data_IF_703438414029
#
_entry.id   IF_703438414029
#
_cell.length_a   1.000
_cell.length_b   1.000
_cell.length_c   1.000
_cell.angle_alpha   90.00
_cell.angle_beta   90.00
_cell.angle_gamma   90.00
#
_symmetry.space_group_name_H-M   'P 1'
#
loop_
_entity.id
_entity.type
_entity.pdbx_description
1 polymer ?
#
# COMPACT_ATOMS: atom_id res chain seq x y z
N UNK A 1 3.07 91.54 34.24
CA UNK A 1 4.55 92.03 33.96
C UNK A 1 4.61 93.05 35.35
N UNK A 2 4.92 91.90 36.41
CA UNK A 2 4.84 93.05 37.86
C UNK A 2 6.06 92.34 38.79
N UNK A 3 7.53 92.65 37.90
CA UNK A 3 8.71 92.53 38.20
C UNK A 3 8.57 93.73 39.78
N UNK A 4 8.61 92.96 40.83
CA UNK A 4 8.93 93.43 42.63
C UNK A 4 10.24 93.55 42.28
N UNK A 5 11.16 94.45 42.12
CA UNK A 5 12.71 94.88 42.13
C UNK A 5 12.72 94.19 43.45
N UNK A 6 14.00 93.04 43.60
CA UNK A 6 14.24 92.53 44.84
C UNK A 6 15.11 93.33 46.11
N UNK A 7 15.24 94.64 45.38
CA UNK A 7 15.83 95.68 46.14
C UNK A 7 14.87 96.76 47.37
N UNK A 8 13.68 96.67 46.81
CA UNK A 8 12.49 97.15 47.54
C UNK A 8 12.10 96.26 49.11
N UNK A 9 12.57 95.11 48.88
CA UNK A 9 12.55 94.56 50.00
C UNK A 9 13.75 94.21 51.43
N UNK A 10 14.81 94.75 50.77
CA UNK A 10 16.02 94.90 51.22
C UNK A 10 16.09 95.87 52.52
N UNK A 11 15.27 97.35 52.11
CA UNK A 11 14.99 97.77 52.80
C UNK A 11 13.99 97.76 54.04
N UNK A 12 13.42 97.25 54.20
CA UNK A 12 12.46 97.25 55.58
C UNK A 12 12.81 96.15 56.44
N UNK A 13 13.39 95.00 55.93
CA UNK A 13 13.81 93.79 57.08
C UNK A 13 15.09 94.66 57.74
N UNK A 14 15.51 95.55 58.14
CA UNK A 14 16.49 96.39 58.86
C UNK A 14 16.36 96.57 60.13
N UNK A 15 14.76 96.50 60.82
CA UNK A 15 14.24 96.33 62.18
C UNK A 15 13.97 95.27 62.55
N UNK A 16 13.67 94.36 62.52
CA UNK A 16 13.06 93.33 63.24
C UNK A 16 13.92 91.84 63.76
N UNK A 17 13.45 91.35 65.05
CA UNK A 17 13.96 90.20 65.20
C UNK A 17 14.69 89.13 64.76
N UNK A 18 15.38 88.81 65.11
CA UNK A 18 16.46 86.90 63.79
C UNK A 18 15.55 85.94 63.56
N UNK A 19 14.26 85.85 64.37
CA UNK A 19 13.38 84.95 64.34
C UNK A 19 12.41 85.21 63.44
N UNK A 20 11.96 86.44 63.13
CA UNK A 20 11.26 86.58 62.52
C UNK A 20 11.45 86.77 60.89
N UNK A 21 12.70 86.87 60.94
CA UNK A 21 13.49 87.14 59.47
C UNK A 21 13.70 85.03 59.24
N UNK A 22 13.97 84.88 59.65
CA UNK A 22 14.00 83.44 59.30
C UNK A 22 12.78 82.60 58.71
N UNK A 23 11.53 83.31 59.78
CA UNK A 23 10.16 82.59 59.54
C UNK A 23 9.93 82.74 58.31
N UNK A 24 10.28 84.57 58.00
CA UNK A 24 9.47 84.98 56.54
C UNK A 24 10.45 84.37 55.18
N UNK A 25 11.54 84.51 55.34
CA UNK A 25 12.28 83.61 54.96
C UNK A 25 12.17 82.29 54.46
N UNK A 26 11.57 81.62 55.22
CA UNK A 26 11.07 80.09 55.22
C UNK A 26 10.04 80.35 54.57
N UNK A 27 9.09 81.02 54.84
CA UNK A 27 7.47 81.14 54.02
C UNK A 27 7.47 81.40 52.61
N UNK A 28 9.06 82.52 52.44
CA UNK A 28 8.98 82.88 50.48
C UNK A 28 9.66 81.72 49.55
N UNK A 29 10.34 80.76 51.15
CA UNK A 29 11.12 79.15 50.38
C UNK A 29 9.93 78.46 49.93
N UNK A 30 9.23 78.20 50.98
CA UNK A 30 8.29 76.97 51.11
C UNK A 30 7.26 77.71 49.63
N UNK A 31 6.90 78.64 50.07
CA UNK A 31 5.86 79.08 49.00
C UNK A 31 6.27 79.22 47.22
N UNK A 32 7.40 79.48 47.12
CA UNK A 32 8.20 79.01 46.13
C UNK A 32 8.95 77.95 45.57
N UNK A 33 8.90 77.14 46.57
CA UNK A 33 9.14 75.41 46.39
C UNK A 33 7.79 75.03 46.42
N UNK A 34 6.94 74.85 46.62
CA UNK A 34 5.10 74.69 46.31
C UNK A 34 4.77 75.13 44.98
N UNK A 35 5.32 75.99 44.54
CA UNK A 35 5.19 76.35 43.18
C UNK A 35 5.80 76.10 42.54
N UNK A 36 7.00 75.67 42.47
CA UNK A 36 8.19 75.19 41.56
C UNK A 36 7.34 73.53 41.68
N UNK A 37 6.75 72.83 42.96
CA UNK A 37 6.29 71.84 42.79
C UNK A 37 5.11 71.58 41.94
N UNK A 38 4.17 72.60 41.95
CA UNK A 38 3.04 72.50 41.47
C UNK A 38 3.47 72.51 39.63
N UNK A 39 4.17 73.14 39.48
CA UNK A 39 4.59 73.65 38.23
C UNK A 39 5.83 72.34 37.98
N UNK A 40 5.95 71.66 38.59
CA UNK A 40 6.71 70.00 38.55
C UNK A 40 5.76 69.32 38.06
N UNK A 41 4.75 68.99 38.75
CA UNK A 41 3.41 68.08 39.00
C UNK A 41 3.10 68.36 37.01
N UNK A 42 2.28 69.25 36.75
CA UNK A 42 1.66 69.20 35.51
C UNK A 42 3.00 68.75 34.22
N UNK A 43 3.93 68.78 34.45
CA UNK A 43 5.29 68.63 33.47
C UNK A 43 5.32 66.73 33.75
N UNK A 44 5.41 66.36 34.54
CA UNK A 44 4.68 64.43 34.55
C UNK A 44 3.98 64.49 34.44
N UNK A 45 2.88 65.00 34.69
CA UNK A 45 1.55 64.44 34.59
C UNK A 45 0.80 64.46 32.70
N UNK A 46 1.73 65.16 31.84
CA UNK A 46 2.25 65.21 30.64
C UNK A 46 2.94 64.13 30.28
N UNK A 47 4.10 63.49 30.74
CA UNK A 47 4.70 62.57 30.34
C UNK A 47 4.31 61.18 31.14
N UNK A 48 3.43 61.13 32.00
CA UNK A 48 2.64 60.05 32.40
C UNK A 48 1.37 59.39 31.25
N UNK A 49 0.72 60.29 31.53
CA UNK A 49 -0.47 60.36 30.57
C UNK A 49 -0.37 59.36 29.55
N UNK A 50 0.37 59.55 28.69
CA UNK A 50 0.50 58.57 27.10
C UNK A 50 1.24 57.17 27.51
N UNK A 51 2.13 57.15 28.46
CA UNK A 51 2.58 56.13 29.38
C UNK A 51 1.68 55.22 29.64
N UNK A 52 0.64 55.44 30.23
CA UNK A 52 -0.32 54.90 30.93
C UNK A 52 -1.30 54.06 30.33
N UNK A 53 -1.87 55.06 28.75
CA UNK A 53 -2.24 54.87 27.85
C UNK A 53 -1.80 53.02 27.04
N UNK A 54 -0.53 53.80 26.92
CA UNK A 54 -0.11 52.80 25.90
C UNK A 54 0.00 50.92 26.74
N UNK A 55 0.45 51.71 28.38
CA UNK A 55 0.12 50.35 28.86
C UNK A 55 -0.94 49.47 29.54
N UNK A 56 -2.09 50.47 29.23
CA UNK A 56 -3.75 49.94 29.23
C UNK A 56 -3.87 49.68 27.88
N UNK A 57 -3.40 49.99 27.22
CA UNK A 57 -3.77 49.13 25.44
C UNK A 57 -2.89 48.05 25.44
N UNK A 58 -2.17 47.77 25.85
CA UNK A 58 -1.14 46.60 26.05
C UNK A 58 -1.53 45.68 26.54
N UNK A 59 -1.69 45.67 27.76
CA UNK A 59 -2.81 44.72 28.85
C UNK A 59 -3.80 44.32 27.96
N UNK A 60 -4.86 44.98 27.82
CA UNK A 60 -6.11 44.34 26.84
C UNK A 60 -5.57 43.74 25.55
N UNK A 61 -4.62 44.39 24.83
CA UNK A 61 -4.32 43.31 23.82
C UNK A 61 -3.34 41.84 24.27
N UNK A 62 -2.73 41.84 24.93
CA UNK A 62 -2.46 41.22 25.74
C UNK A 62 -3.40 39.70 26.42
N UNK A 63 -3.95 40.59 27.06
CA UNK A 63 -5.14 39.45 27.93
C UNK A 63 -5.85 39.15 26.56
N UNK A 64 -6.51 40.02 25.81
CA UNK A 64 -6.75 39.39 24.46
C UNK A 64 -6.55 38.42 23.40
N UNK A 65 -4.94 38.35 23.38
CA UNK A 65 -4.24 37.39 22.43
C UNK A 65 -4.22 36.50 23.09
N UNK A 66 -3.88 36.10 24.91
CA UNK A 66 -3.65 35.24 25.36
C UNK A 66 -5.99 34.61 25.58
N UNK A 67 -6.67 35.07 25.70
CA UNK A 67 -8.08 34.87 25.78
C UNK A 67 -8.42 34.26 24.33
N UNK A 68 -7.72 34.62 23.14
CA UNK A 68 -7.95 33.70 21.78
C UNK A 68 -7.51 33.04 21.66
N UNK A 69 -6.37 32.66 22.18
CA UNK A 69 -5.29 31.50 21.57
C UNK A 69 -5.71 30.81 22.70
N UNK A 70 -6.21 30.57 23.77
CA UNK A 70 -6.85 29.92 24.94
C UNK A 70 -7.95 29.02 24.04
N UNK A 71 -8.58 30.25 23.81
CA UNK A 71 -10.00 29.57 23.12
C UNK A 71 -10.29 28.64 21.51
N UNK A 72 -9.16 28.87 20.94
CA UNK A 72 -8.61 28.21 19.74
C UNK A 72 -8.06 26.64 20.26
N UNK A 73 -7.30 26.87 20.93
CA UNK A 73 -6.48 25.88 21.68
C UNK A 73 -7.70 24.95 21.97
N UNK A 74 -8.22 25.20 22.77
CA UNK A 74 -9.61 24.08 23.21
C UNK A 74 -10.46 23.56 22.17
N UNK A 75 -10.74 24.26 21.37
CA UNK A 75 -11.61 23.82 19.61
C UNK A 75 -10.15 22.80 19.47
N UNK A 76 -9.20 22.98 18.93
CA UNK A 76 -8.34 22.17 18.38
C UNK A 76 -8.38 21.02 19.19
N UNK A 77 -8.09 20.80 20.78
CA UNK A 77 -8.04 19.46 21.21
C UNK A 77 -9.01 19.03 21.44
N UNK A 78 -10.58 19.59 21.10
CA UNK A 78 -11.88 18.82 20.94
C UNK A 78 -11.79 18.22 19.34
N UNK A 79 -10.90 18.64 18.50
CA UNK A 79 -10.93 18.06 17.03
C UNK A 79 -9.59 16.95 17.05
N UNK A 80 -9.03 16.89 17.89
CA UNK A 80 -7.87 15.97 17.52
C UNK A 80 -7.71 15.17 18.61
N UNK A 81 -8.38 14.94 20.05
CA UNK A 81 -8.29 13.83 21.09
C UNK A 81 -9.46 12.72 20.72
N UNK A 82 -10.71 13.10 20.10
CA UNK A 82 -11.00 11.36 19.94
C UNK A 82 -11.39 11.12 18.61
N UNK A 83 -11.23 11.63 17.40
CA UNK A 83 -11.37 11.71 16.42
C UNK A 83 -9.93 10.93 15.53
N UNK A 84 -9.09 11.28 16.12
CA UNK A 84 -7.88 10.43 15.57
C UNK A 84 -7.57 9.47 16.21
N UNK A 85 -8.15 8.94 17.79
CA UNK A 85 -7.64 7.85 18.47
C UNK A 85 -8.77 6.98 17.54
N UNK A 86 -9.94 7.16 17.16
CA UNK A 86 -10.67 6.31 16.42
C UNK A 86 -10.57 5.69 15.49
N UNK A 87 -9.88 6.68 14.67
CA UNK A 87 -9.27 6.59 13.10
C UNK A 87 -7.86 5.43 12.75
N UNK A 88 -7.16 5.80 14.15
CA UNK A 88 -5.79 5.36 14.54
C UNK A 88 -6.44 3.24 14.87
N UNK A 89 -7.09 3.47 15.49
CA UNK A 89 -7.67 1.95 16.00
C UNK A 89 -8.38 1.35 15.18
N UNK A 90 -9.47 2.47 14.07
CA UNK A 90 -9.54 1.78 13.27
C UNK A 90 -8.47 1.35 11.69
N UNK A 91 -7.81 2.20 11.77
CA UNK A 91 -6.66 1.91 10.84
C UNK A 91 -5.86 0.46 11.48
N UNK A 92 -5.65 0.36 12.60
CA UNK A 92 -5.01 -0.86 13.09
C UNK A 92 -5.75 -2.04 12.84
N UNK A 93 -7.01 -1.71 13.33
CA UNK A 93 -7.87 -3.08 12.93
C UNK A 93 -8.21 -3.31 11.36
N UNK A 94 -7.56 -2.66 10.27
CA UNK A 94 -7.93 -2.91 9.07
C UNK A 94 -5.91 -3.36 8.75
N UNK A 95 -5.50 -3.15 9.25
CA UNK A 95 -3.86 -3.39 8.72
C UNK A 95 -3.74 -4.94 9.35
N UNK A 96 -4.37 -5.30 10.79
CA UNK A 96 -4.51 -6.80 11.08
C UNK A 96 -5.53 -7.46 10.44
N UNK A 97 -7.06 -7.24 9.56
CA UNK A 97 -7.26 -7.62 8.65
C UNK A 97 -6.55 -7.87 7.43
N UNK A 98 -5.83 -6.97 7.15
CA UNK A 98 -5.02 -6.92 5.76
C UNK A 98 -4.32 -8.22 5.95
N UNK A 99 -3.27 -8.25 7.10
CA UNK A 99 -1.94 -9.13 7.43
C UNK A 99 -3.13 -10.53 7.47
N UNK A 100 -4.19 -10.58 7.99
CA UNK A 100 -4.72 -12.52 8.25
C UNK A 100 -5.25 -12.59 6.62
N UNK A 101 -5.37 -11.60 5.41
CA UNK A 101 -5.67 -12.25 3.95
C UNK A 101 -4.82 -12.49 3.37
N UNK A 102 -2.92 -11.38 3.75
CA UNK A 102 -2.07 -12.10 3.11
C UNK A 102 -1.83 -12.96 3.48
N UNK A 103 -1.72 -13.40 4.94
CA UNK A 103 -1.71 -14.76 5.67
C UNK A 103 -2.22 -16.06 5.12
N UNK A 104 -3.79 -15.87 4.21
CA UNK A 104 -4.86 -16.82 3.74
C UNK A 104 -4.26 -16.90 2.31
N UNK A 105 -4.26 -15.64 1.57
CA UNK A 105 -3.38 -15.99 0.60
C UNK A 105 -2.32 -16.68 0.13
N UNK A 106 -1.26 -16.33 1.42
CA UNK A 106 0.00 -17.33 1.07
C UNK A 106 -0.20 -18.87 1.22
N UNK A 107 -1.35 -19.12 1.86
CA UNK A 107 -1.85 -20.85 2.50
C UNK A 107 -2.15 -21.22 1.11
N UNK A 108 -3.31 -20.23 0.37
CA UNK A 108 -3.87 -20.73 -0.87
C UNK A 108 -2.60 -20.73 -2.01
N UNK A 109 -1.70 -19.89 -2.24
CA UNK A 109 -0.73 -20.14 -2.91
C UNK A 109 -0.01 -21.19 -2.80
N UNK A 110 0.58 -21.60 -1.68
CA UNK A 110 1.20 -23.08 -1.48
C UNK A 110 0.28 -24.26 -1.75
N UNK A 111 -0.88 -24.06 -1.86
CA UNK A 111 -1.69 -25.20 -2.05
C UNK A 111 -1.84 -25.27 -3.36
N UNK A 112 -1.71 -23.80 -4.28
CA UNK A 112 -1.62 -23.91 -5.61
C UNK A 112 0.10 -24.65 -6.24
N UNK A 113 0.83 -24.26 -5.59
CA UNK A 113 2.16 -25.18 -5.82
C UNK A 113 2.07 -26.56 -5.88
N UNK A 114 1.17 -27.21 -4.47
CA UNK A 114 1.62 -28.80 -4.85
C UNK A 114 0.24 -28.96 -5.45
N UNK A 115 -0.85 -28.51 -5.76
CA UNK A 115 -1.58 -28.90 -7.33
C UNK A 115 -0.52 -29.14 -8.63
N UNK A 116 0.07 -27.99 -8.86
CA UNK A 116 1.22 -27.81 -9.73
C UNK A 116 1.71 -29.03 -10.02
N UNK A 117 2.62 -29.21 -9.05
CA UNK A 117 3.23 -30.34 -8.53
C UNK A 117 2.68 -31.94 -9.10
N UNK A 118 1.52 -31.91 -8.38
CA UNK A 118 0.53 -33.21 -9.10
C UNK A 118 0.08 -32.75 -10.54
N UNK A 119 -0.18 -31.97 -10.97
CA UNK A 119 -0.55 -32.03 -11.85
C UNK A 119 0.89 -32.21 -12.95
N UNK A 120 2.46 -31.70 -12.95
CA UNK A 120 3.52 -32.15 -13.47
C UNK A 120 3.52 -33.80 -13.27
N UNK A 121 3.21 -34.14 -12.46
CA UNK A 121 3.76 -35.65 -12.20
C UNK A 121 2.37 -36.94 -13.11
N UNK A 122 1.66 -36.39 -13.11
CA UNK A 122 0.50 -36.96 -13.91
C UNK A 122 0.98 -36.15 -15.34
N UNK A 123 1.12 -35.34 -15.86
CA UNK A 123 1.74 -35.09 -17.26
C UNK A 123 2.63 -36.27 -17.44
N UNK A 124 3.74 -36.44 -16.68
CA UNK A 124 4.98 -36.95 -16.83
C UNK A 124 4.50 -38.73 -16.71
N UNK A 125 3.81 -39.33 -15.88
CA UNK A 125 3.04 -40.41 -16.35
C UNK A 125 2.38 -40.27 -17.54
N UNK A 126 1.84 -39.47 -17.79
CA UNK A 126 0.54 -39.62 -19.16
C UNK A 126 2.01 -39.59 -20.49
N UNK A 127 2.96 -39.20 -20.11
CA UNK A 127 3.99 -39.15 -21.56
C UNK A 127 4.45 -40.98 -21.22
N UNK A 128 5.15 -41.42 -20.24
CA UNK A 128 5.66 -42.85 -20.07
C UNK A 128 4.18 -43.77 -20.84
N UNK A 129 3.22 -43.24 -20.59
CA UNK A 129 1.84 -44.12 -21.53
C UNK A 129 1.88 -43.87 -22.61
N UNK A 130 1.47 -42.85 -23.32
CA UNK A 130 1.54 -42.44 -24.79
C UNK A 130 3.23 -43.13 -25.32
N UNK A 131 4.54 -43.22 -24.58
CA UNK A 131 5.63 -44.07 -25.06
C UNK A 131 5.58 -45.54 -25.50
N UNK A 132 4.84 -45.82 -24.29
CA UNK A 132 4.19 -47.29 -24.51
C UNK A 132 3.11 -47.61 -25.25
N UNK A 133 2.20 -46.71 -25.83
CA UNK A 133 0.79 -47.08 -26.85
C UNK A 133 1.71 -47.17 -28.31
N UNK A 134 2.93 -45.73 -28.47
CA UNK A 134 3.61 -45.81 -29.53
C UNK A 134 4.46 -47.14 -29.64
N UNK A 135 5.05 -47.72 -28.60
CA UNK A 135 6.11 -48.73 -28.60
C UNK A 135 4.76 -50.02 -28.99
N UNK A 136 3.62 -50.06 -28.66
CA UNK A 136 2.83 -51.12 -28.86
C UNK A 136 2.03 -51.13 -30.32
N UNK A 137 1.90 -49.70 -30.86
CA UNK A 137 1.21 -49.75 -32.34
C UNK A 137 3.09 -49.79 -33.43
N UNK A 138 3.91 -49.47 -32.69
CA UNK A 138 4.90 -49.88 -33.90
C UNK A 138 5.04 -51.89 -33.50
N UNK A 139 5.52 -52.20 -32.49
CA UNK A 139 5.09 -53.75 -32.27
C UNK A 139 3.94 -54.34 -33.56
N UNK A 140 2.66 -54.19 -33.22
CA UNK A 140 1.19 -54.25 -33.74
C UNK A 140 1.47 -54.42 -35.48
N UNK A 141 2.21 -53.05 -36.08
CA UNK A 141 2.98 -52.80 -37.39
C UNK A 141 3.73 -54.19 -38.10
N UNK A 142 4.79 -54.39 -37.24
CA UNK A 142 5.63 -55.33 -37.15
C UNK A 142 4.51 -56.94 -37.92
N UNK A 143 3.64 -57.05 -36.96
CA UNK A 143 3.14 -58.24 -36.66
C UNK A 143 2.06 -58.44 -37.75
N UNK A 144 1.85 -57.10 -38.09
CA UNK A 144 0.71 -56.98 -39.39
C UNK A 144 1.35 -56.82 -40.95
N UNK A 145 2.20 -56.55 -41.03
CA UNK A 145 3.75 -56.87 -41.84
C UNK A 145 3.80 -57.84 -42.05
N UNK A 146 4.28 -59.05 -40.74
CA UNK A 146 4.65 -60.36 -40.75
C UNK A 146 3.31 -61.16 -41.36
N UNK A 147 2.28 -60.68 -40.88
CA UNK A 147 0.70 -61.72 -41.60
C UNK A 147 0.75 -61.28 -42.96
N UNK A 148 0.78 -60.17 -43.86
CA UNK A 148 0.87 -59.71 -44.96
C UNK A 148 1.70 -61.20 -46.13
N UNK A 149 3.34 -61.00 -45.40
CA UNK A 149 4.08 -61.87 -46.20
C UNK A 149 3.70 -63.35 -45.75
N UNK A 150 2.70 -63.79 -44.61
CA UNK A 150 2.29 -64.92 -44.32
C UNK A 150 0.96 -65.52 -45.53
N UNK A 151 0.34 -64.50 -45.52
CA UNK A 151 -0.79 -64.32 -46.30
C UNK A 151 0.23 -64.42 -48.10
N UNK A 152 0.89 -64.13 -48.18
CA UNK A 152 1.15 -63.54 -50.05
C UNK A 152 1.78 -65.06 -50.15
N UNK A 153 2.63 -65.91 -48.74
CA UNK A 153 3.32 -67.16 -48.54
C UNK A 153 2.24 -68.08 -49.27
N UNK A 154 1.28 -67.88 -48.46
CA UNK A 154 -0.45 -69.13 -48.52
C UNK A 154 -0.71 -68.62 -49.74
N UNK A 155 -1.06 -67.79 -50.34
CA UNK A 155 -1.60 -67.64 -51.77
C UNK A 155 -0.66 -68.15 -52.64
N UNK A 156 0.49 -68.58 -52.32
CA UNK A 156 1.81 -68.63 -53.81
C UNK A 156 1.63 -70.24 -53.57
N UNK A 157 1.37 -70.53 -52.41
CA UNK A 157 1.09 -71.91 -51.61
C UNK A 157 0.00 -72.72 -52.53
N UNK A 158 -0.83 -71.86 -52.38
CA UNK A 158 -2.45 -72.36 -52.72
C UNK A 158 -2.63 -72.36 -54.40
N UNK A 159 -1.78 -71.44 -55.33
CA UNK A 159 -1.66 -71.56 -56.76
C UNK A 159 -0.38 -72.83 -56.87
N UNK A 160 0.36 -73.21 -56.39
CA UNK A 160 0.88 -74.20 -56.86
C UNK A 160 0.06 -75.29 -56.21
N UNK A 161 -0.16 -75.43 -55.39
CA UNK A 161 -1.53 -76.56 -54.91
C UNK A 161 -2.54 -76.87 -56.10
N UNK A 162 -2.92 -75.82 -56.68
CA UNK A 162 -4.21 -75.48 -57.91
C UNK A 162 -3.60 -76.29 -59.29
N UNK A 163 -2.42 -75.48 -59.05
CA UNK A 163 -1.40 -76.35 -60.85
C UNK A 163 -1.23 -77.84 -60.22
N UNK A 164 -0.89 -78.07 -59.36
CA UNK A 164 -0.31 -79.69 -59.53
C UNK A 164 -2.09 -80.65 -59.29
N UNK A 165 -2.83 -79.81 -58.55
CA UNK A 165 -4.40 -80.64 -58.54
C UNK A 165 -5.34 -81.11 -60.53
N UNK A 166 -4.54 -79.67 -60.83
CA UNK A 166 -4.75 -79.67 -62.49
C UNK A 166 -3.93 -80.52 -63.03
N UNK A 167 -3.02 -80.72 -62.88
CA UNK A 167 -1.78 -82.19 -63.18
C UNK A 167 -2.25 -83.35 -62.59
N UNK A 168 -2.58 -83.54 -61.79
CA UNK A 168 -2.83 -85.06 -61.63
C UNK A 168 -4.88 -85.18 -61.97
N UNK A 169 -5.28 -83.82 -62.27
CA UNK A 169 -6.79 -84.60 -63.23
C UNK A 169 -6.46 -84.81 -64.25
N UNK A 170 -5.41 -83.85 -64.64
CA UNK A 170 -5.09 -84.71 -66.16
C UNK A 170 -4.88 -85.96 -66.41
N UNK A 171 -4.06 -86.28 -65.64
CA UNK A 171 -3.37 -87.83 -65.27
C UNK A 171 -4.21 -88.63 -65.09
N UNK A 172 -5.33 -88.44 -64.08
CA UNK A 172 -6.74 -89.44 -64.00
C UNK A 172 -7.20 -89.42 -65.15
N UNK A 173 -7.36 -88.36 -65.83
CA UNK A 173 -8.22 -88.58 -67.22
C UNK A 173 -7.50 -89.51 -68.70
N UNK A 174 -6.39 -89.59 -68.60
CA UNK A 174 -5.20 -89.86 -69.19
C UNK A 174 -5.03 -91.79 -68.77
N UNK A 175 -5.52 -91.71 -67.63
CA UNK A 175 -5.00 -93.21 -67.09
C UNK A 175 -6.21 -93.73 -67.47
N UNK A 176 -7.85 -92.74 -67.15
CA UNK A 176 -8.96 -93.60 -67.21
C UNK A 176 -9.18 -93.88 -68.92
N UNK A 177 -8.82 -93.26 -70.06
CA UNK A 177 -9.14 -93.77 -71.02
C UNK A 177 -8.62 -94.93 -71.85
N UNK A 178 -6.97 -95.63 -71.23
CA UNK A 178 -6.66 -96.95 -71.63
C UNK A 178 -7.79 -97.79 -70.61
N UNK A 179 -8.00 -97.70 -69.46
CA UNK A 179 -9.09 -98.73 -69.11
C UNK A 179 -10.23 -98.51 -69.50
N UNK A 180 -10.88 -97.42 -70.12
CA UNK A 180 -12.37 -98.33 -71.13
C UNK A 180 -11.69 -98.95 -72.29
N UNK A 181 -10.58 -98.54 -73.27
CA UNK A 181 -10.17 -99.87 -74.07
C UNK A 181 -10.27 -100.75 -73.51
N UNK A 182 -9.47 -101.46 -72.16
CA UNK A 182 -9.10 -102.67 -71.78
C UNK A 182 -10.75 -103.61 -71.20
N UNK A 183 -11.29 -102.21 -70.89
CA UNK A 183 -13.05 -103.06 -70.47
C UNK A 183 -13.83 -103.75 -71.76
N UNK A 184 -13.28 -102.81 -73.13
CA UNK A 184 -13.99 -103.42 -74.23
C UNK A 184 -13.39 -104.51 -74.86
N UNK A 185 -12.22 -104.88 -74.35
CA UNK A 185 -12.10 -106.39 -74.73
C UNK A 185 -12.33 -107.28 -73.93
N UNK A 186 -12.91 -107.22 -72.59
CA UNK A 186 -12.99 -107.92 -71.47
C UNK A 186 -14.22 -107.48 -70.57
N UNK A 187 -15.39 -107.67 -71.10
CA UNK A 187 -16.86 -107.57 -70.49
C UNK A 187 -17.17 -108.89 -70.03
N UNK A 188 -17.02 -109.05 -68.63
CA UNK A 188 -17.73 -110.00 -68.14
C UNK A 188 -19.60 -110.08 -68.14
#
# INVERSE_FOLDING_TARGET
MFEKDPRIFEADLKGLPPEQKAMVKLEITLTNFFKSFNTSITRWERLVYPSLLVMAVLGISGFYLIFNLTKDMSTMTHNIDPKMAVNLDAMSTHMGDLSRNIAVMTRQIGVMVEKIDSMESHITNMDGNIENMSGDISQMDKSMSEMSLDITDMNMAMRSMNVNTRIMSRDINQIGRPMDFMNSFSPW
#
